data_IF_523469945225
#
_entry.id   IF_523469945225
#
_cell.length_a   1.000
_cell.length_b   1.000
_cell.length_c   1.000
_cell.angle_alpha   90.00
_cell.angle_beta   90.00
_cell.angle_gamma   90.00
#
_symmetry.space_group_name_H-M   'P 1'
#
loop_
_entity.id
_entity.type
_entity.pdbx_description
1 polymer ?
#
# COMPACT_ATOMS: atom_id res chain seq x y z
N UNK A 1 10.22 28.11 12.20
CA UNK A 1 8.95 28.16 11.40
C UNK A 1 7.83 29.25 10.96
N UNK A 2 8.24 30.07 10.26
CA UNK A 2 6.96 31.59 10.98
C UNK A 2 5.86 31.36 9.92
N UNK A 3 5.61 30.40 9.60
CA UNK A 3 4.19 30.68 8.86
C UNK A 3 3.49 29.11 8.37
N UNK A 4 3.75 28.25 8.87
CA UNK A 4 3.25 26.77 9.22
C UNK A 4 1.73 26.68 9.49
N UNK A 5 0.37 26.66 9.04
CA UNK A 5 -1.06 27.08 9.34
C UNK A 5 -1.32 26.10 10.38
N UNK A 6 -1.81 26.40 11.76
CA UNK A 6 -2.14 25.40 12.52
C UNK A 6 -3.71 26.05 12.82
N UNK A 7 -4.25 24.60 13.16
CA UNK A 7 -5.49 25.24 13.76
C UNK A 7 -6.18 23.88 14.82
N UNK A 8 -6.62 24.83 16.17
CA UNK A 8 -6.51 24.25 17.39
C UNK A 8 -5.35 23.58 17.95
N UNK A 9 -4.13 24.30 17.72
CA UNK A 9 -3.02 23.34 18.04
C UNK A 9 -2.22 22.48 17.16
N UNK A 10 -3.28 21.83 16.02
CA UNK A 10 -2.35 21.12 15.06
C UNK A 10 -2.27 21.57 14.11
N UNK A 11 -1.63 21.19 13.74
CA UNK A 11 -0.74 21.59 11.82
C UNK A 11 -1.90 20.95 10.89
N UNK A 12 -2.58 22.28 9.98
CA UNK A 12 -2.93 21.56 8.79
C UNK A 12 -2.29 21.18 7.58
N UNK A 13 -2.95 20.07 7.41
CA UNK A 13 -2.24 19.28 6.05
C UNK A 13 -3.51 18.99 4.93
N UNK A 14 -2.66 18.79 3.64
CA UNK A 14 -3.84 18.24 2.95
C UNK A 14 -3.37 16.70 3.02
N UNK A 15 -4.53 15.75 1.58
CA UNK A 15 -4.33 14.49 1.39
C UNK A 15 -2.72 14.25 1.67
N UNK A 16 -1.97 14.54 1.12
CA UNK A 16 -0.46 13.86 0.78
C UNK A 16 0.43 14.22 2.15
N UNK A 17 -0.22 14.91 3.25
CA UNK A 17 -0.24 15.15 4.60
C UNK A 17 1.73 16.73 4.29
N UNK A 18 0.91 17.33 3.40
CA UNK A 18 2.02 18.43 3.05
C UNK A 18 1.40 19.73 3.97
N UNK A 19 1.87 20.29 4.69
CA UNK A 19 1.56 21.54 5.51
C UNK A 19 1.41 22.67 4.15
N UNK A 20 1.07 23.83 4.87
CA UNK A 20 1.58 25.56 3.83
C UNK A 20 2.55 25.34 3.80
N UNK A 21 3.44 25.44 3.81
CA UNK A 21 4.89 24.68 3.56
C UNK A 21 4.81 23.90 2.65
N UNK A 22 5.29 23.68 1.27
CA UNK A 22 5.46 22.64 0.21
C UNK A 22 6.58 21.83 0.40
N UNK A 23 7.58 22.47 1.76
CA UNK A 23 8.84 21.48 1.88
C UNK A 23 8.89 20.70 3.23
N UNK A 24 7.52 20.95 3.75
CA UNK A 24 7.25 20.31 5.65
C UNK A 24 5.80 19.58 5.09
N UNK A 25 6.27 18.31 5.89
CA UNK A 25 5.22 17.47 6.09
C UNK A 25 5.37 17.27 7.35
N UNK A 26 3.86 16.96 8.06
CA UNK A 26 3.19 16.62 9.58
C UNK A 26 2.38 15.43 8.97
N UNK A 27 2.73 14.46 10.26
CA UNK A 27 1.67 13.35 10.67
C UNK A 27 1.57 13.17 12.16
N UNK A 28 0.43 12.02 12.29
CA UNK A 28 -0.26 11.79 13.48
C UNK A 28 -0.29 12.53 14.77
N UNK A 29 -0.16 12.68 15.83
CA UNK A 29 -0.45 13.94 16.95
C UNK A 29 0.15 14.84 16.72
N UNK A 30 0.23 15.75 15.46
CA UNK A 30 0.96 16.83 15.38
C UNK A 30 0.19 17.13 14.28
N UNK A 31 -0.75 16.49 13.99
CA UNK A 31 -1.75 16.88 12.86
C UNK A 31 -3.44 16.38 13.48
N UNK A 32 -3.47 15.60 14.58
CA UNK A 32 -4.19 15.18 14.73
C UNK A 32 -4.26 14.26 16.18
N UNK A 33 -4.95 14.09 17.22
CA UNK A 33 -4.80 12.77 18.03
C UNK A 33 -5.52 11.27 16.73
N UNK A 34 -5.01 10.13 17.33
CA UNK A 34 -5.43 8.93 16.38
C UNK A 34 -4.52 7.67 17.19
N UNK A 35 -5.29 6.21 16.32
CA UNK A 35 -4.25 5.44 16.69
C UNK A 35 -2.54 5.56 16.57
N UNK A 36 -1.81 4.68 16.85
CA UNK A 36 -0.75 4.33 16.80
C UNK A 36 -0.99 4.24 15.11
N UNK A 37 -1.59 3.30 14.60
CA UNK A 37 -1.77 2.74 13.28
C UNK A 37 -2.01 3.85 11.90
N UNK A 38 -2.44 5.00 12.17
CA UNK A 38 -3.09 6.06 11.93
C UNK A 38 -1.76 6.65 11.72
N UNK A 39 -0.88 7.03 12.41
CA UNK A 39 0.09 7.71 12.66
C UNK A 39 1.03 7.16 11.64
N UNK A 40 1.18 5.65 11.94
CA UNK A 40 1.68 4.72 10.22
C UNK A 40 1.62 4.90 9.14
N UNK A 41 0.05 4.79 8.79
CA UNK A 41 -0.02 5.28 7.85
C UNK A 41 -0.06 6.42 7.38
N UNK A 42 -0.21 7.66 7.91
CA UNK A 42 0.20 9.00 7.67
C UNK A 42 1.86 9.14 7.35
N UNK A 43 2.50 8.69 7.88
CA UNK A 43 4.07 8.84 7.41
C UNK A 43 4.88 7.73 6.05
N UNK A 44 3.50 6.41 5.96
CA UNK A 44 3.57 5.96 4.77
C UNK A 44 3.61 6.86 3.25
N UNK A 45 2.55 7.50 3.11
CA UNK A 45 1.81 8.12 2.55
C UNK A 45 2.55 9.20 2.51
N UNK A 46 3.03 9.99 3.10
CA UNK A 46 4.04 11.53 3.13
C UNK A 46 5.47 10.84 2.56
N UNK A 47 6.05 9.67 3.12
CA UNK A 47 7.34 9.43 2.59
C UNK A 47 7.08 9.00 1.03
N UNK A 48 5.99 8.30 0.72
CA UNK A 48 5.66 7.90 -0.86
C UNK A 48 5.20 8.98 -1.56
N UNK A 49 4.83 10.36 -0.98
CA UNK A 49 4.53 11.56 -1.78
C UNK A 49 5.92 12.47 -2.04
N UNK A 50 6.68 12.07 -0.87
CA UNK A 50 8.12 12.72 -1.16
C UNK A 50 9.09 12.09 -1.86
N UNK A 51 9.14 10.89 -1.96
CA UNK A 51 9.64 9.83 -3.06
C UNK A 51 9.11 9.89 -4.33
N UNK A 52 8.24 9.88 -4.58
CA UNK A 52 7.34 10.41 -6.18
C UNK A 52 7.34 11.65 -6.42
N UNK A 53 7.27 13.00 -5.93
CA UNK A 53 8.03 13.98 -5.83
C UNK A 53 9.88 13.88 -6.30
N UNK A 54 10.07 13.48 -5.60
CA UNK A 54 12.12 13.34 -6.13
C UNK A 54 12.05 12.62 -7.33
N UNK A 55 11.31 11.78 -8.03
CA UNK A 55 11.77 10.99 -8.88
C UNK A 55 10.47 11.58 -10.09
N UNK A 56 9.90 12.68 -9.95
CA UNK A 56 9.12 13.21 -10.96
C UNK A 56 7.60 12.09 -11.49
N UNK A 57 7.32 11.35 -10.22
CA UNK A 57 5.89 10.36 -10.18
C UNK A 57 5.08 11.29 -9.74
N UNK A 58 3.85 11.34 -9.98
CA UNK A 58 2.78 11.55 -9.14
C UNK A 58 2.27 10.73 -8.43
N UNK A 59 1.97 9.57 -8.91
CA UNK A 59 1.50 8.10 -7.78
C UNK A 59 1.97 7.06 -7.89
N UNK A 60 1.64 6.72 -6.20
CA UNK A 60 2.09 5.02 -5.83
C UNK A 60 0.99 4.43 -5.72
N UNK A 61 0.95 3.25 -6.02
CA UNK A 61 -0.34 2.06 -5.37
C UNK A 61 -1.48 2.24 -4.50
N UNK A 62 -1.38 3.14 -3.74
CA UNK A 62 -2.50 3.24 -2.65
C UNK A 62 -3.69 3.91 -3.19
N UNK A 63 -3.90 4.31 -4.15
CA UNK A 63 -5.18 5.25 -4.78
C UNK A 63 -5.77 4.06 -5.39
N UNK A 64 -5.49 2.77 -5.26
CA UNK A 64 -6.35 1.79 -6.02
C UNK A 64 -7.37 1.71 -4.87
N UNK A 65 -9.14 1.65 -5.47
CA UNK A 65 -9.86 1.09 -5.30
C UNK A 65 -9.91 0.26 -4.45
N UNK A 66 -10.85 -0.03 -2.91
CA UNK A 66 -10.87 -1.15 -2.61
C UNK A 66 -11.11 -2.16 -3.32
N UNK A 67 -10.38 -3.47 -3.28
CA UNK A 67 -10.72 -4.65 -4.15
C UNK A 67 -12.17 -5.22 -3.59
N UNK A 68 -13.20 -5.56 -4.17
CA UNK A 68 -14.38 -5.88 -4.46
C UNK A 68 -14.41 -7.29 -3.20
N UNK A 69 -14.94 -7.71 -2.74
CA UNK A 69 -14.84 -8.79 -1.82
C UNK A 69 -15.08 -9.80 -3.24
N UNK A 70 -16.44 -10.16 -3.85
CA UNK A 70 -16.33 -11.50 -4.93
C UNK A 70 -15.04 -11.35 -5.84
N UNK A 71 -13.79 -10.33 -6.03
CA UNK A 71 -12.82 -10.38 -6.15
C UNK A 71 -11.76 -11.18 -5.73
N UNK A 72 -11.77 -11.19 -4.12
CA UNK A 72 -10.97 -11.75 -3.32
C UNK A 72 -11.25 -13.37 -3.29
N UNK A 73 -10.53 -14.23 -4.61
CA UNK A 73 -10.20 -15.17 -4.40
C UNK A 73 -9.85 -15.72 -3.53
N UNK A 74 -10.71 -16.70 -2.54
CA UNK A 74 -10.23 -17.57 -1.66
C UNK A 74 -9.47 -18.44 -1.58
N UNK A 75 -9.69 -18.76 -2.93
CA UNK A 75 -8.79 -20.15 -3.39
C UNK A 75 -7.36 -19.66 -3.13
N UNK A 76 -6.48 -20.38 -1.99
CA UNK A 76 -5.47 -19.81 -1.31
C UNK A 76 -4.61 -21.09 -2.53
N UNK A 77 -3.14 -21.26 -2.43
CA UNK A 77 -2.50 -22.14 -3.31
C UNK A 77 -2.35 -23.16 -1.83
N UNK A 78 -3.15 -24.35 -2.96
CA UNK A 78 -3.33 -25.47 -1.57
C UNK A 78 -2.10 -26.17 -1.64
N UNK A 79 -0.94 -25.84 -1.13
CA UNK A 79 0.39 -27.11 -0.92
C UNK A 79 0.28 -28.22 -1.10
N UNK A 80 -0.86 -29.12 -1.32
CA UNK A 80 -0.76 -30.39 -1.12
C UNK A 80 -0.82 -30.75 -2.33
N UNK A 81 -1.44 -29.25 -3.43
CA UNK A 81 -1.19 -29.73 -5.41
C UNK A 81 0.70 -29.30 -5.83
N UNK A 82 0.84 -30.79 -5.97
CA UNK A 82 2.39 -30.56 -6.59
C UNK A 82 2.56 -30.38 -8.00
N UNK A 83 1.69 -30.99 -8.29
CA UNK A 83 1.83 -31.39 -9.67
C UNK A 83 0.27 -30.30 -10.82
N UNK A 84 0.76 -29.79 -11.82
CA UNK A 84 -0.78 -30.05 -12.64
C UNK A 84 -0.82 -30.28 -14.00
N UNK A 85 -1.78 -30.52 -14.33
CA UNK A 85 -2.34 -31.57 -15.62
C UNK A 85 -2.04 -30.83 -17.16
N UNK A 86 -2.08 -29.51 -16.65
CA UNK A 86 -1.87 -28.58 -17.60
C UNK A 86 -1.90 -26.90 -17.53
N UNK A 87 -2.11 -26.25 -18.48
CA UNK A 87 -1.86 -24.66 -17.98
C UNK A 87 -2.75 -24.00 -17.67
N UNK A 88 -3.75 -24.75 -18.04
CA UNK A 88 -5.12 -24.06 -17.56
C UNK A 88 -5.69 -24.63 -16.38
N UNK A 89 -5.17 -25.84 -15.81
CA UNK A 89 -5.75 -26.12 -14.11
C UNK A 89 -4.28 -25.54 -13.40
N UNK A 90 -2.93 -24.90 -13.87
CA UNK A 90 -2.18 -24.18 -13.00
C UNK A 90 -2.28 -22.97 -12.91
N UNK A 91 -3.24 -22.02 -14.47
CA UNK A 91 -3.62 -20.59 -14.41
C UNK A 91 -4.83 -20.84 -13.31
N UNK A 92 -5.81 -21.19 -12.82
CA UNK A 92 -6.63 -21.85 -11.90
C UNK A 92 -6.39 -21.98 -10.87
N UNK A 93 -5.43 -22.21 -10.15
CA UNK A 93 -4.57 -22.24 -9.04
C UNK A 93 -3.60 -21.00 -9.00
N UNK A 94 -3.10 -20.13 -9.60
CA UNK A 94 -2.41 -18.67 -9.09
C UNK A 94 -3.01 -17.93 -8.22
N UNK A 95 -2.33 -17.64 -7.42
CA UNK A 95 -2.75 -16.78 -6.86
C UNK A 95 -2.69 -15.22 -6.76
N UNK A 96 -3.59 -15.02 -8.07
CA UNK A 96 -3.86 -13.25 -8.75
C UNK A 96 -4.88 -13.22 -8.43
N UNK A 97 -5.08 -12.43 -7.35
CA UNK A 97 -5.86 -11.35 -6.63
C UNK A 97 -6.18 -10.51 -7.49
N UNK A 98 -5.07 -10.37 -8.81
CA UNK A 98 -5.52 -8.95 -9.81
C UNK A 98 -4.92 -7.69 -9.02
N UNK A 99 -4.33 -8.17 -7.83
CA UNK A 99 -3.80 -6.42 -6.88
C UNK A 99 -2.71 -7.20 -6.34
N UNK A 100 -1.46 -7.72 -6.69
CA UNK A 100 -0.22 -7.86 -6.10
C UNK A 100 -0.10 -6.78 -4.68
N UNK A 101 0.03 -7.09 -4.02
CA UNK A 101 0.27 -5.93 -2.92
C UNK A 101 1.42 -6.28 -2.40
N UNK A 102 2.50 -6.86 -2.80
CA UNK A 102 4.14 -7.41 -2.82
C UNK A 102 4.37 -7.30 -1.60
N UNK A 103 3.82 -8.36 -0.88
CA UNK A 103 3.83 -9.19 0.20
C UNK A 103 4.90 -10.60 0.07
N UNK A 104 5.86 -11.13 -0.70
CA UNK A 104 6.33 -11.87 -0.82
C UNK A 104 6.21 -13.34 -0.54
N UNK A 105 4.54 -13.50 0.10
CA UNK A 105 4.05 -14.77 0.40
C UNK A 105 3.95 -16.21 -1.21
N UNK A 106 3.70 -15.42 -2.29
CA UNK A 106 3.79 -15.95 -3.17
C UNK A 106 5.07 -16.79 -3.85
N UNK A 107 5.75 -16.20 -3.53
CA UNK A 107 7.49 -16.62 -3.56
C UNK A 107 7.86 -17.60 -2.91
N UNK A 108 7.15 -17.80 -1.41
CA UNK A 108 7.20 -18.63 -0.59
C UNK A 108 6.36 -19.99 -1.01
N UNK A 109 5.05 -19.62 -1.07
CA UNK A 109 4.05 -20.88 -1.53
C UNK A 109 4.50 -21.51 -2.64
N UNK A 110 5.31 -21.17 -3.35
CA UNK A 110 5.17 -21.20 -4.99
C UNK A 110 5.54 -23.14 -4.80
N UNK A 111 4.43 -23.99 -5.46
CA UNK A 111 5.15 -25.13 -5.47
C UNK A 111 6.02 -25.69 -6.83
N UNK A 112 5.86 -25.22 -7.33
CA UNK A 112 6.69 -24.93 -8.74
C UNK A 112 7.86 -23.81 -8.48
N UNK A 113 8.40 -23.05 -7.40
CA UNK A 113 9.39 -21.94 -7.79
C UNK A 113 9.36 -21.23 -8.67
N UNK A 114 8.56 -21.18 -9.53
CA UNK A 114 8.30 -20.31 -10.87
C UNK A 114 8.77 -18.70 -10.38
N UNK A 115 8.64 -18.71 -8.80
CA UNK A 115 9.17 -16.90 -8.93
C UNK A 115 9.56 -17.37 -7.48
N UNK A 116 10.51 -16.12 -7.39
CA UNK A 116 12.08 -15.76 -6.57
C UNK A 116 12.18 -14.11 -6.39
#
# INVERSE_FOLDING_TARGET
PAEITTEKGFVVVDETYATSDPQVYAIGDAVRPGLLTDAIGAGRIAARTIDGLLRGADQTYDKLPAIRYERVKLQYFDPRIGEFADTTSCAANCASCGACRDCGLCEEICPQKAIS
#
